data_IF_339116476849
#
_entry.id   IF_339116476849
#
_cell.length_a   1.000
_cell.length_b   1.000
_cell.length_c   1.000
_cell.angle_alpha   90.00
_cell.angle_beta   90.00
_cell.angle_gamma   90.00
#
_symmetry.space_group_name_H-M   'P 1'
#
loop_
_entity.id
_entity.type
_entity.pdbx_description
1 polymer ?
#
# COMPACT_ATOMS: atom_id res chain seq x y z
N UNK A 1 31.02 4.61 -15.18
CA UNK A 1 30.94 3.40 -14.40
C UNK A 1 29.29 3.24 -15.09
N UNK A 2 29.74 1.72 -15.97
CA UNK A 2 27.95 1.38 -15.81
C UNK A 2 27.30 1.45 -14.39
N UNK A 3 25.85 2.01 -14.36
CA UNK A 3 25.45 1.28 -13.15
C UNK A 3 25.74 -0.06 -12.83
N UNK A 4 25.58 -0.53 -11.61
CA UNK A 4 25.16 -1.87 -11.04
C UNK A 4 23.76 -2.08 -11.24
N UNK A 5 23.28 -3.18 -12.27
CA UNK A 5 22.40 -3.48 -12.51
C UNK A 5 21.68 -4.35 -11.10
N UNK A 6 20.54 -3.42 -10.12
CA UNK A 6 20.40 -3.87 -8.84
C UNK A 6 19.78 -5.17 -9.41
N UNK A 7 20.15 -6.37 -8.18
CA UNK A 7 19.43 -7.67 -8.68
C UNK A 7 18.07 -7.63 -8.44
N UNK A 8 18.02 -7.08 -7.55
CA UNK A 8 16.44 -6.26 -6.42
C UNK A 8 15.91 -4.72 -6.38
N UNK A 9 15.17 -4.57 -7.08
CA UNK A 9 14.24 -2.66 -6.92
C UNK A 9 14.17 -2.73 -5.48
N UNK A 10 14.26 -2.01 -5.23
CA UNK A 10 13.90 -1.20 -4.22
C UNK A 10 11.98 -1.03 -4.19
N UNK A 11 11.20 -1.22 -3.44
CA UNK A 11 9.45 -1.43 -3.16
C UNK A 11 9.38 -0.77 -2.61
N UNK A 12 8.48 0.61 -3.25
CA UNK A 12 7.61 1.26 -2.45
C UNK A 12 5.87 1.55 -2.81
N UNK A 13 6.23 0.45 -1.38
CA UNK A 13 4.68 0.02 -1.47
C UNK A 13 3.16 1.36 -1.37
N UNK A 14 3.94 2.62 -1.04
CA UNK A 14 2.92 3.37 -1.19
C UNK A 14 3.49 4.94 -1.06
N UNK A 15 3.40 5.74 -2.43
CA UNK A 15 3.66 7.35 -2.52
C UNK A 15 2.53 8.33 -2.98
N UNK A 16 2.76 8.98 -3.01
CA UNK A 16 2.31 10.78 -2.89
C UNK A 16 3.32 11.41 -4.17
N UNK A 17 4.89 11.13 -3.97
CA UNK A 17 5.45 11.81 -4.93
C UNK A 17 5.71 10.99 -5.33
N UNK A 18 6.07 10.07 -6.83
CA UNK A 18 6.51 9.28 -6.98
C UNK A 18 8.28 10.10 -7.98
N UNK A 19 9.01 9.50 -8.04
CA UNK A 19 10.03 10.02 -8.71
C UNK A 19 9.98 9.44 -9.98
N UNK A 20 9.60 10.46 -10.84
CA UNK A 20 9.64 10.30 -12.73
C UNK A 20 11.46 9.26 -13.00
N UNK A 21 11.24 8.47 -13.91
CA UNK A 21 12.52 7.66 -14.20
C UNK A 21 13.53 7.30 -14.02
N UNK A 22 12.91 7.12 -12.12
CA UNK A 22 13.64 5.78 -11.21
C UNK A 22 13.73 4.54 -11.91
N UNK A 23 14.70 3.87 -11.93
CA UNK A 23 14.93 2.84 -13.03
C UNK A 23 15.23 1.76 -11.44
N UNK A 24 15.87 2.42 -9.97
CA UNK A 24 15.78 1.38 -9.37
C UNK A 24 14.82 1.02 -8.41
N UNK A 25 13.69 1.35 -8.57
CA UNK A 25 12.25 0.72 -7.23
C UNK A 25 11.16 0.98 -7.93
N UNK A 26 10.57 0.11 -7.55
CA UNK A 26 9.04 -0.42 -7.93
C UNK A 26 8.19 1.17 -6.99
N UNK A 27 7.35 1.71 -7.92
CA UNK A 27 6.57 2.94 -7.28
C UNK A 27 5.13 2.70 -7.10
N UNK A 28 4.18 2.58 -6.35
CA UNK A 28 3.20 2.29 -5.59
C UNK A 28 2.49 3.84 -5.94
N UNK A 29 2.25 4.39 -6.92
CA UNK A 29 1.75 5.86 -6.86
C UNK A 29 0.25 5.62 -6.41
N UNK A 30 -0.22 6.41 -5.14
CA UNK A 30 -1.82 6.52 -4.83
C UNK A 30 -2.32 8.04 -5.42
N UNK A 31 -3.50 7.13 -6.23
CA UNK A 31 -4.22 8.59 -6.93
C UNK A 31 -5.49 8.51 -6.40
N UNK A 32 -6.15 9.73 -6.20
CA UNK A 32 -7.09 9.98 -5.63
C UNK A 32 -8.49 9.58 -6.86
N UNK A 33 -9.63 9.44 -6.84
CA UNK A 33 -10.72 8.81 -7.96
C UNK A 33 -10.84 10.08 -8.77
N UNK A 34 -10.34 11.27 -8.51
CA UNK A 34 -10.54 12.41 -9.12
C UNK A 34 -9.81 12.61 -9.88
N UNK A 35 -8.19 12.25 -9.71
CA UNK A 35 -6.91 12.50 -10.37
C UNK A 35 -7.21 12.02 -11.99
N UNK A 36 -6.61 12.47 -12.73
CA UNK A 36 -6.07 11.73 -14.22
C UNK A 36 -5.73 10.80 -13.69
N UNK A 37 -5.50 9.65 -14.44
CA UNK A 37 -4.87 8.62 -14.71
C UNK A 37 -3.55 9.48 -15.77
N UNK A 38 -2.16 8.81 -15.46
CA UNK A 38 -1.64 9.14 -16.05
C UNK A 38 -1.33 8.48 -17.82
N UNK A 39 -0.80 9.27 -18.71
CA UNK A 39 -1.34 8.74 -20.08
C UNK A 39 0.03 7.92 -20.04
N UNK A 40 1.36 7.90 -19.48
CA UNK A 40 2.14 6.39 -19.63
C UNK A 40 2.96 6.89 -18.09
N UNK A 41 2.89 5.44 -17.44
CA UNK A 41 3.68 5.27 -16.95
C UNK A 41 4.98 4.84 -16.56
N UNK A 42 5.87 6.12 -16.29
CA UNK A 42 7.29 5.62 -16.45
C UNK A 42 8.19 4.75 -15.98
N UNK A 43 8.76 4.17 -16.49
CA UNK A 43 9.82 3.03 -15.88
C UNK A 43 8.66 2.18 -15.18
N UNK A 44 8.91 1.70 -13.77
CA UNK A 44 8.38 1.20 -12.77
C UNK A 44 7.36 1.58 -11.65
N UNK A 45 6.72 2.11 -12.56
CA UNK A 45 5.49 3.24 -11.56
C UNK A 45 4.62 2.33 -11.85
N UNK A 46 3.59 2.01 -11.14
CA UNK A 46 2.18 1.56 -11.01
C UNK A 46 1.47 2.26 -10.26
N UNK A 47 0.08 2.34 -9.85
CA UNK A 47 -0.89 2.79 -9.17
C UNK A 47 -1.81 2.04 -8.49
N UNK A 48 -2.33 2.75 -7.51
CA UNK A 48 -3.55 2.54 -6.98
C UNK A 48 -4.15 3.49 -6.75
N UNK A 49 -5.86 2.86 -6.55
CA UNK A 49 -6.98 3.99 -7.06
C UNK A 49 -7.89 3.38 -6.28
N UNK A 50 -8.50 4.68 -5.06
CA UNK A 50 -9.81 4.45 -3.89
C UNK A 50 -10.29 5.54 -3.87
N UNK A 51 -11.24 5.33 -2.46
CA UNK A 51 -12.21 6.20 -2.20
C UNK A 51 -11.73 6.62 -0.46
N UNK A 52 -10.63 7.61 -0.62
CA UNK A 52 -10.04 8.27 0.48
C UNK A 52 -11.54 8.82 1.91
N UNK A 53 -11.00 8.29 2.89
CA UNK A 53 -12.08 8.15 3.66
C UNK A 53 -12.19 9.69 4.29
N UNK A 54 -11.21 10.90 4.15
CA UNK A 54 -11.36 12.41 4.46
C UNK A 54 -12.08 12.90 2.95
N UNK A 55 -12.61 12.40 1.92
CA UNK A 55 -13.34 12.17 0.67
C UNK A 55 -14.93 11.69 0.92
N UNK A 56 -15.28 11.29 1.99
CA UNK A 56 -16.57 10.19 1.96
C UNK A 56 -17.56 11.42 1.95
N UNK A 57 -17.40 12.09 2.56
CA UNK A 57 -18.99 12.97 2.52
C UNK A 57 -19.40 12.87 0.90
N UNK A 58 -18.71 13.87 -0.10
CA UNK A 58 -19.12 14.02 -1.23
C UNK A 58 -19.12 12.45 -2.11
N UNK A 59 -18.80 11.51 -1.90
CA UNK A 59 -18.65 10.00 -2.50
C UNK A 59 -20.06 10.13 -2.66
N UNK A 60 -20.56 9.12 -3.56
CA UNK A 60 -21.64 8.91 -3.85
C UNK A 60 -22.09 7.21 -4.99
N UNK A 61 -22.51 6.57 -5.65
CA UNK A 61 -22.52 4.93 -5.49
C UNK A 61 -22.40 5.72 -7.39
N UNK A 62 -22.05 6.72 -7.92
CA UNK A 62 -21.14 7.07 -9.29
C UNK A 62 -19.58 7.05 -9.03
N UNK A 63 -19.46 7.20 -7.94
CA UNK A 63 -18.13 7.39 -7.43
C UNK A 63 -17.69 5.97 -7.38
N UNK A 64 -18.24 5.22 -7.04
CA UNK A 64 -17.98 3.14 -7.03
C UNK A 64 -17.96 2.99 -8.39
N UNK A 65 -19.22 3.47 -9.44
CA UNK A 65 -18.81 2.90 -10.59
C UNK A 65 -17.69 3.65 -11.35
N UNK A 66 -16.93 4.78 -11.51
CA UNK A 66 -16.25 5.53 -11.40
C UNK A 66 -14.96 4.74 -11.26
N UNK A 67 -14.76 4.31 -9.78
CA UNK A 67 -13.46 3.96 -9.42
C UNK A 67 -13.52 2.18 -10.33
N UNK A 68 -14.46 1.49 -9.98
CA UNK A 68 -14.33 0.34 -11.01
C UNK A 68 -13.84 0.28 -12.36
N UNK A 69 -14.36 1.56 -13.19
CA UNK A 69 -13.79 1.62 -14.39
C UNK A 69 -12.37 2.06 -14.45
N UNK A 70 -11.53 2.42 -13.79
CA UNK A 70 -10.49 3.41 -13.30
C UNK A 70 -9.68 2.11 -13.08
N UNK A 71 -9.71 0.89 -12.32
CA UNK A 71 -9.21 -0.41 -11.64
C UNK A 71 -9.04 -1.64 -12.92
N UNK A 72 -10.23 -1.03 -14.09
CA UNK A 72 -9.94 -2.13 -15.10
C UNK A 72 -9.36 -1.50 -16.31
N UNK A 73 -9.04 0.13 -16.41
CA UNK A 73 -8.49 0.79 -17.02
C UNK A 73 -7.09 -0.07 -17.64
N UNK A 74 -6.56 0.35 -16.70
CA UNK A 74 -5.03 -0.02 -16.69
C UNK A 74 -4.74 -1.40 -16.22
N UNK A 75 -3.55 -2.27 -16.65
CA UNK A 75 -2.97 -3.35 -15.76
C UNK A 75 -2.08 -2.67 -14.91
N UNK A 76 -1.83 -1.46 -14.85
CA UNK A 76 -0.71 -0.49 -13.76
C UNK A 76 -1.31 -0.05 -12.91
N UNK A 77 -2.79 -0.64 -12.21
CA UNK A 77 -3.55 -0.24 -11.46
C UNK A 77 -3.19 -1.60 -10.61
N UNK A 78 -2.64 -1.15 -9.58
CA UNK A 78 -2.35 -3.02 -9.29
C UNK A 78 -2.38 -3.48 -7.79
N UNK A 79 -3.35 -1.74 -7.51
CA UNK A 79 -4.37 -2.15 -6.07
C UNK A 79 -5.19 -0.94 -6.13
N UNK A 80 -6.61 -1.50 -4.96
CA UNK A 80 -7.18 -0.96 -4.82
C UNK A 80 -6.86 0.03 -3.41
N UNK A 81 -6.95 1.62 -3.27
CA UNK A 81 -6.78 1.96 -2.44
C UNK A 81 -5.67 3.92 -2.59
N UNK A 82 -6.10 4.64 -2.15
CA UNK A 82 -5.79 4.76 -0.25
C UNK A 82 -7.73 4.14 -0.10
N UNK A 83 -8.02 3.56 0.66
CA UNK A 83 -9.10 2.90 1.07
C UNK A 83 -9.14 3.10 2.70
N UNK A 84 -10.14 3.30 3.11
CA UNK A 84 -9.95 2.96 4.94
C UNK A 84 -10.85 3.84 6.18
N UNK A 85 -10.41 3.90 7.17
CA UNK A 85 -11.48 4.72 8.25
C UNK A 85 -10.14 5.55 9.04
N UNK A 86 -10.96 7.03 9.08
CA UNK A 86 -10.57 8.07 10.08
C UNK A 86 -11.36 8.41 10.98
N UNK A 87 -11.50 8.03 12.60
CA UNK A 87 -11.93 8.94 13.47
C UNK A 87 -11.60 10.38 13.68
N UNK A 88 -10.47 10.95 12.68
CA UNK A 88 -10.52 11.86 13.51
C UNK A 88 -10.14 13.15 12.31
N UNK A 89 -10.52 12.64 11.01
CA UNK A 89 -11.28 13.74 9.98
C UNK A 89 -12.70 13.95 10.36
N UNK A 90 -13.28 15.17 9.40
CA UNK A 90 -14.23 15.62 9.86
C UNK A 90 -15.39 14.86 8.96
N UNK A 91 -14.85 13.80 8.03
CA UNK A 91 -16.39 13.22 7.57
C UNK A 91 -17.02 12.38 8.17
N UNK A 92 -18.51 11.85 7.88
CA UNK A 92 -19.48 11.32 8.89
C UNK A 92 -18.88 9.73 8.58
N UNK A 93 -18.25 9.10 9.96
CA UNK A 93 -18.12 8.00 10.01
C UNK A 93 -18.66 6.69 9.39
N UNK A 94 -20.02 6.76 9.89
CA UNK A 94 -20.94 6.25 9.04
C UNK A 94 -21.09 5.71 7.14
N UNK A 95 -20.38 7.56 6.56
CA UNK A 95 -20.35 6.55 5.52
C UNK A 95 -18.67 6.61 4.98
N UNK A 96 -17.81 6.44 5.55
CA UNK A 96 -16.50 6.23 5.75
C UNK A 96 -16.88 4.52 5.66
N UNK A 97 -17.41 4.11 6.62
CA UNK A 97 -17.74 2.42 6.58
C UNK A 97 -18.69 1.99 6.03
N UNK A 98 -19.38 2.59 5.14
CA UNK A 98 -20.38 2.15 3.97
C UNK A 98 -19.39 1.57 2.81
N UNK A 99 -18.60 3.04 2.57
CA UNK A 99 -17.63 3.00 1.22
C UNK A 99 -16.59 2.12 1.64
N UNK A 100 -15.90 2.11 2.35
CA UNK A 100 -14.94 1.22 2.83
C UNK A 100 -15.07 -0.78 2.22
N UNK A 101 -16.39 -0.62 2.92
CA UNK A 101 -17.18 -2.07 2.91
C UNK A 101 -17.88 -2.55 0.93
N UNK A 102 -17.99 -1.06 0.50
CA UNK A 102 -18.02 -1.51 -1.18
C UNK A 102 -16.47 -1.63 -1.68
N UNK A 103 -15.77 -0.55 -1.38
CA UNK A 103 -14.81 -1.16 -1.52
C UNK A 103 -13.99 -2.35 -1.04
N UNK A 104 -14.07 -2.76 0.16
CA UNK A 104 -13.78 -4.63 0.22
C UNK A 104 -14.13 -5.59 -1.05
N UNK A 105 -15.58 -5.06 -1.15
CA UNK A 105 -16.09 -5.93 -1.96
C UNK A 105 -15.73 -6.02 -3.35
N UNK A 106 -15.62 -4.90 -3.93
CA UNK A 106 -14.94 -4.44 -5.86
C UNK A 106 -13.82 -5.12 -5.19
N UNK A 107 -12.33 -4.88 -4.99
CA UNK A 107 -11.81 -5.28 -4.46
C UNK A 107 -11.30 -7.00 -4.53
N UNK A 108 -12.12 -7.72 -3.62
CA UNK A 108 -12.45 -9.13 -3.68
C UNK A 108 -12.67 -9.29 -5.32
N UNK A 109 -13.96 -8.65 -6.21
CA UNK A 109 -14.29 -9.12 -7.21
C UNK A 109 -13.26 -9.03 -8.40
N UNK A 110 -12.53 -7.85 -7.63
CA UNK A 110 -11.37 -7.55 -9.17
C UNK A 110 -9.79 -8.39 -8.71
N UNK A 111 -9.81 -9.28 -7.89
CA UNK A 111 -8.50 -9.68 -7.13
C UNK A 111 -7.52 -8.86 -7.05
N UNK A 112 -7.76 -7.72 -6.39
CA UNK A 112 -6.76 -6.89 -5.71
C UNK A 112 -6.52 -6.49 -4.54
N UNK A 113 -5.31 -6.00 -4.12
CA UNK A 113 -4.66 -6.04 -2.99
C UNK A 113 -5.25 -4.66 -2.58
N UNK A 114 -5.97 -4.35 -1.06
CA UNK A 114 -6.39 -3.17 -0.76
C UNK A 114 -5.29 -2.64 -0.01
N UNK A 115 -4.80 -1.57 -0.14
CA UNK A 115 -4.01 -0.37 0.65
C UNK A 115 -4.94 1.06 1.61
N UNK A 116 -4.77 0.20 2.85
CA UNK A 116 -5.37 1.11 3.91
C UNK A 116 -5.18 2.08 4.44
N UNK A 117 -5.80 3.31 4.61
CA UNK A 117 -5.56 3.95 5.30
C UNK A 117 -6.41 3.95 7.10
N UNK A 118 -5.47 3.88 7.90
CA UNK A 118 -6.14 3.57 9.36
C UNK A 118 -6.03 4.74 10.77
N UNK A 119 -6.50 5.28 10.80
CA UNK A 119 -6.70 6.66 11.66
C UNK A 119 -7.74 6.14 12.89
N UNK A 120 -7.04 5.91 14.22
CA UNK A 120 -7.82 5.71 15.05
C UNK A 120 -8.93 4.53 15.14
N UNK A 121 -9.10 3.98 13.97
CA UNK A 121 -10.03 2.91 13.89
C UNK A 121 -9.71 1.07 13.91
N UNK A 122 -8.52 1.01 14.47
CA UNK A 122 -8.23 -0.77 14.24
C UNK A 122 -9.32 -1.42 14.64
N UNK A 123 -9.94 -1.25 15.86
CA UNK A 123 -10.72 -1.91 16.45
C UNK A 123 -11.99 -2.39 15.28
N UNK A 124 -12.85 -1.10 15.07
CA UNK A 124 -12.80 -1.52 13.74
C UNK A 124 -13.22 -2.05 12.59
N UNK A 125 -11.82 -2.07 11.98
CA UNK A 125 -10.88 -2.43 10.59
C UNK A 125 -10.76 -3.78 10.94
N UNK A 126 -9.88 -4.72 12.33
CA UNK A 126 -10.20 -5.56 12.73
C UNK A 126 -11.45 -6.31 12.96
N UNK A 127 -12.54 -5.68 12.96
CA UNK A 127 -14.06 -6.74 12.94
C UNK A 127 -14.91 -6.56 11.87
N UNK A 128 -14.43 -5.26 10.82
CA UNK A 128 -14.50 -5.51 9.58
C UNK A 128 -14.00 -6.42 8.80
N UNK A 129 -13.02 -7.24 8.85
CA UNK A 129 -12.04 -7.54 8.28
C UNK A 129 -12.70 -9.40 8.33
N UNK A 130 -13.01 -9.81 9.78
CA UNK A 130 -13.89 -11.12 10.02
C UNK A 130 -15.00 -10.94 9.87
N UNK A 131 -15.55 -10.00 9.82
CA UNK A 131 -17.05 -9.90 9.17
C UNK A 131 -17.12 -10.18 8.00
N UNK A 132 -16.43 -9.52 6.91
CA UNK A 132 -16.37 -9.91 5.43
C UNK A 132 -15.33 -11.04 5.28
N UNK A 133 -14.95 -11.04 5.89
CA UNK A 133 -14.25 -12.54 5.15
C UNK A 133 -13.26 -12.67 3.84
N UNK A 134 -12.36 -11.23 3.79
CA UNK A 134 -12.15 -11.17 2.25
C UNK A 134 -11.04 -11.59 1.74
N UNK A 135 -10.90 -12.37 0.53
CA UNK A 135 -9.93 -13.14 0.11
C UNK A 135 -8.75 -12.08 -0.40
N UNK A 136 -8.88 -11.30 -0.91
CA UNK A 136 -7.92 -10.14 -1.22
C UNK A 136 -6.83 -9.75 0.27
N UNK A 137 -5.21 -9.46 -0.22
CA UNK A 137 -4.75 -9.44 1.42
C UNK A 137 -5.20 -7.42 1.57
N UNK A 138 -4.60 -7.32 2.81
CA UNK A 138 -4.95 -5.78 3.46
C UNK A 138 -3.58 -5.43 3.80
N UNK A 139 -3.38 -3.91 3.10
CA UNK A 139 -2.35 -3.77 4.03
C UNK A 139 -2.19 -2.19 4.61
N UNK A 140 -2.09 -1.92 5.23
CA UNK A 140 -2.38 -1.01 6.67
C UNK A 140 -0.76 -0.08 6.10
N UNK A 141 -1.43 1.08 5.19
CA UNK A 141 0.01 1.93 5.27
C UNK A 141 0.53 3.08 6.70
N UNK A 142 1.51 3.61 6.41
CA UNK A 142 1.65 4.52 7.62
C UNK A 142 1.60 3.84 8.72
N UNK A 143 1.89 2.98 8.88
CA UNK A 143 1.98 2.29 10.26
C UNK A 143 3.20 2.39 11.78
N UNK A 144 2.60 3.26 12.82
CA UNK A 144 3.51 4.14 13.57
C UNK A 144 3.65 3.61 14.74
N UNK A 145 2.50 2.53 14.70
CA UNK A 145 2.05 1.99 16.10
C UNK A 145 3.26 0.99 17.05
N UNK A 146 2.75 0.82 18.45
CA UNK A 146 3.75 0.03 18.81
C UNK A 146 3.39 -1.70 19.15
N UNK A 147 4.31 -2.31 18.84
CA UNK A 147 5.02 -3.58 18.92
C UNK A 147 3.36 -4.44 19.49
N UNK A 148 3.05 -4.40 20.03
CA UNK A 148 1.37 -5.01 20.77
C UNK A 148 0.24 -4.79 19.60
N UNK A 149 0.42 -3.64 19.06
CA UNK A 149 -0.72 -2.96 18.08
C UNK A 149 -0.03 -4.02 16.78
N UNK A 150 1.40 -3.82 16.37
CA UNK A 150 1.50 -4.51 15.34
C UNK A 150 1.26 -6.13 15.41
N UNK A 151 1.56 -6.65 16.70
CA UNK A 151 1.51 -8.11 16.91
C UNK A 151 -0.04 -8.46 16.63
N UNK A 152 -1.25 -7.77 16.93
CA UNK A 152 -2.58 -7.99 17.13
C UNK A 152 -2.87 -7.62 15.52
N UNK A 153 -2.92 -6.79 14.52
CA UNK A 153 -2.98 -6.88 13.24
C UNK A 153 -2.38 -7.63 12.33
N UNK A 154 -1.06 -8.23 12.35
CA UNK A 154 -0.07 -9.65 12.03
C UNK A 154 -0.79 -10.58 12.31
N UNK A 155 -1.69 -10.47 13.34
CA UNK A 155 -2.14 -11.86 14.42
C UNK A 155 -3.88 -12.09 12.88
N UNK A 156 -4.24 -10.76 12.75
CA UNK A 156 -5.96 -10.51 12.10
C UNK A 156 -5.53 -10.93 10.56
N UNK A 157 -4.02 -11.08 9.94
CA UNK A 157 -3.60 -11.47 9.00
C UNK A 157 -3.84 -10.15 7.46
N UNK A 158 -3.23 -8.65 8.51
CA UNK A 158 -3.01 -8.01 7.50
C UNK A 158 -1.29 -7.62 7.13
N UNK A 159 -0.85 -6.97 6.38
CA UNK A 159 0.15 -6.71 5.98
C UNK A 159 0.48 -5.13 6.66
N UNK A 160 1.24 -4.71 7.01
CA UNK A 160 2.07 -3.32 7.69
C UNK A 160 3.47 -2.70 6.73
N UNK A 161 2.90 -1.34 6.02
CA UNK A 161 4.13 -0.60 5.33
C UNK A 161 4.24 0.67 6.74
N UNK A 162 5.67 0.92 6.45
CA UNK A 162 6.70 1.73 7.26
C UNK A 162 7.18 2.21 6.58
N UNK A 163 7.15 3.88 6.92
CA UNK A 163 7.88 4.99 5.92
C UNK A 163 8.67 5.41 6.97
N UNK A 164 8.70 7.25 7.15
CA UNK A 164 10.36 7.57 7.95
C UNK A 164 10.26 7.20 9.28
N UNK A 165 9.25 7.18 9.83
CA UNK A 165 9.36 6.47 11.42
C UNK A 165 8.32 5.68 11.71
N UNK A 166 9.02 4.52 12.35
CA UNK A 166 8.86 3.55 12.55
C UNK A 166 9.02 3.13 13.52
N UNK A 167 8.28 1.87 14.67
CA UNK A 167 9.04 1.13 15.57
C UNK A 167 9.81 -0.07 15.57
N UNK A 168 11.07 0.01 15.58
CA UNK A 168 11.77 -1.21 15.34
C UNK A 168 11.24 -2.59 15.50
N UNK A 169 10.53 -2.50 16.61
CA UNK A 169 10.27 -4.01 17.30
C UNK A 169 9.07 -4.08 16.51
N UNK A 170 8.05 -3.09 15.97
CA UNK A 170 6.94 -3.49 14.91
C UNK A 170 7.53 -3.87 14.05
N UNK A 171 8.40 -3.28 13.14
CA UNK A 171 9.25 -3.68 11.84
C UNK A 171 9.57 -4.81 11.87
N UNK A 172 10.47 -5.74 13.01
CA UNK A 172 10.50 -7.03 12.79
C UNK A 172 10.22 -8.06 13.39
N UNK A 173 8.53 -7.96 14.23
CA UNK A 173 7.27 -8.30 13.70
C UNK A 173 7.06 -8.58 12.43
N UNK A 174 6.78 -7.99 11.66
CA UNK A 174 5.92 -7.53 10.47
C UNK A 174 6.87 -8.82 9.51
N UNK A 175 8.33 -8.15 9.79
CA UNK A 175 9.51 -8.96 8.56
C UNK A 175 9.76 -10.32 9.03
N UNK A 176 9.73 -10.48 10.34
CA UNK A 176 9.82 -11.93 10.57
C UNK A 176 8.81 -12.64 10.07
N UNK A 177 7.46 -12.23 10.14
CA UNK A 177 6.12 -13.08 9.48
C UNK A 177 5.96 -12.90 8.26
N UNK A 178 7.12 -12.02 7.29
CA UNK A 178 6.91 -11.64 5.86
C UNK A 178 5.70 -11.29 5.38
N UNK A 179 5.46 -10.06 6.11
CA UNK A 179 4.06 -9.34 5.99
C UNK A 179 4.78 -7.32 6.35
N UNK A 180 5.73 -7.13 6.41
CA UNK A 180 6.53 -5.85 6.09
C UNK A 180 6.44 -5.10 4.72
N UNK A 181 5.94 -4.16 5.03
CA UNK A 181 6.63 -3.53 3.71
C UNK A 181 7.19 -1.78 3.89
N UNK A 182 7.72 -1.69 2.97
CA UNK A 182 8.55 0.53 3.07
C UNK A 182 7.75 1.40 1.85
N UNK A 183 7.50 2.19 2.43
CA UNK A 183 6.99 3.08 1.83
C UNK A 183 7.38 4.97 2.12
N UNK A 184 7.17 5.64 1.58
CA UNK A 184 7.87 7.31 1.53
C UNK A 184 6.08 7.87 1.17
N UNK A 185 5.20 7.56 1.62
CA UNK A 185 4.22 8.16 1.75
C UNK A 185 4.06 9.80 0.75
N UNK A 186 3.97 10.57 2.01
CA UNK A 186 3.52 11.75 1.56
C UNK A 186 5.00 12.90 1.70
N UNK A 187 5.62 12.29 1.98
CA UNK A 187 7.42 13.00 2.50
C UNK A 187 8.06 13.34 0.84
N UNK A 188 7.91 14.50 0.31
CA UNK A 188 8.49 14.66 -1.11
C UNK A 188 10.07 14.26 -1.22
N UNK A 189 10.86 14.59 -0.14
CA UNK A 189 12.56 14.61 0.30
C UNK A 189 12.90 13.74 0.79
N UNK A 190 11.99 12.26 0.98
CA UNK A 190 12.37 10.56 1.42
C UNK A 190 12.73 9.85 -0.02
N UNK A 191 14.05 9.06 0.01
CA UNK A 191 14.44 9.15 -0.60
C UNK A 191 13.52 7.17 -0.69
N UNK A 192 13.13 6.51 -0.87
CA UNK A 192 12.91 4.94 -0.36
C UNK A 192 14.02 3.92 -0.32
N UNK A 193 15.13 4.50 -0.86
CA UNK A 193 16.51 3.72 -0.61
C UNK A 193 16.97 3.88 0.90
N UNK A 194 16.56 5.37 1.09
CA UNK A 194 17.08 5.59 3.18
C UNK A 194 16.27 4.73 3.77
N UNK A 195 14.70 4.54 3.27
CA UNK A 195 13.85 3.98 4.48
C UNK A 195 14.62 2.82 4.10
N UNK A 196 14.99 1.96 3.26
CA UNK A 196 15.83 1.09 3.23
C UNK A 196 16.62 0.35 3.88
N UNK A 197 17.46 1.68 4.31
CA UNK A 197 18.86 1.52 5.23
C UNK A 197 18.73 1.64 6.24
N UNK A 198 17.88 2.34 6.86
CA UNK A 198 17.34 2.28 8.03
C UNK A 198 16.39 1.05 8.75
N UNK A 199 15.72 0.47 7.55
CA UNK A 199 15.33 -0.44 7.65
C UNK A 199 16.30 -1.82 7.88
N UNK A 200 17.21 -1.85 7.03
CA UNK A 200 18.29 -2.91 7.58
C UNK A 200 19.01 -2.45 8.65
N UNK A 201 19.53 -1.43 8.89
CA UNK A 201 20.34 -0.87 10.28
C UNK A 201 19.44 -1.83 11.25
N UNK A 202 17.78 -1.33 11.41
CA UNK A 202 17.16 -1.71 12.53
C UNK A 202 16.95 -3.23 12.26
N UNK A 203 16.92 -3.74 11.82
CA UNK A 203 16.61 -5.39 11.57
C UNK A 203 17.98 -6.12 11.84
N UNK A 204 19.43 -5.58 11.69
CA UNK A 204 20.68 -6.07 11.92
C UNK A 204 20.76 -7.21 10.89
N UNK A 205 20.56 -6.76 9.13
CA UNK A 205 20.66 -7.62 8.04
C UNK A 205 21.16 -6.56 7.07
N UNK A 206 21.66 -7.19 5.78
CA UNK A 206 22.18 -6.82 4.88
C UNK A 206 20.80 -5.85 4.12
N UNK A 207 21.43 -5.03 3.41
CA UNK A 207 20.53 -4.14 2.22
C UNK A 207 19.99 -4.96 1.05
N UNK A 208 21.09 -6.36 0.76
CA UNK A 208 20.62 -6.64 -0.39
C UNK A 208 19.20 -8.07 0.03
N UNK A 209 19.29 -8.18 1.36
CA UNK A 209 18.46 -9.69 1.68
C UNK A 209 17.23 -8.67 2.10
N UNK A 210 17.22 -7.56 2.77
CA UNK A 210 16.17 -6.74 2.88
C UNK A 210 15.42 -6.52 1.19
N UNK A 211 16.07 -6.27 0.62
CA UNK A 211 15.16 -5.93 -1.08
C UNK A 211 15.07 -7.17 -1.62
N UNK A 212 15.45 -8.30 -1.48
CA UNK A 212 15.19 -9.49 -2.04
C UNK A 212 13.96 -10.11 -1.52
N UNK A 213 14.27 -10.15 -0.03
CA UNK A 213 12.59 -10.53 0.64
C UNK A 213 11.41 -9.74 -0.02
N UNK A 214 11.46 -8.42 0.31
CA UNK A 214 10.20 -7.31 0.66
C UNK A 214 10.58 -7.51 -1.28
N UNK A 215 11.11 -7.59 -2.22
CA UNK A 215 10.62 -7.90 -3.79
C UNK A 215 9.96 -8.93 -3.81
N UNK A 216 10.44 -9.83 -3.45
CA UNK A 216 9.62 -11.43 -3.70
C UNK A 216 8.09 -11.40 -3.27
N UNK A 217 8.38 -11.05 -1.56
CA UNK A 217 6.83 -10.22 -1.36
C UNK A 217 6.03 -9.31 -2.06
N UNK A 218 6.07 -8.46 -2.78
CA UNK A 218 5.62 -7.68 -3.80
C UNK A 218 5.15 -8.39 -4.87
N UNK A 219 5.79 -9.23 -5.60
CA UNK A 219 5.06 -9.98 -6.36
C UNK A 219 4.55 -11.06 -5.74
N UNK A 220 4.18 -11.41 -4.66
CA UNK A 220 3.14 -11.63 -4.45
C UNK A 220 1.82 -11.46 -3.54
N UNK A 221 2.32 -10.29 -3.22
CA UNK A 221 1.02 -8.74 -2.75
C UNK A 221 0.43 -8.50 -4.12
N UNK A 222 1.15 -8.20 -4.73
CA UNK A 222 0.74 -7.29 -5.68
C UNK A 222 0.83 -8.10 -6.96
N UNK A 223 -0.25 -9.34 -7.35
CA UNK A 223 0.06 -10.01 -8.89
C UNK A 223 0.00 -9.31 -10.04
N UNK A 224 -0.74 -7.97 -9.84
CA UNK A 224 -0.47 -7.35 -11.46
C UNK A 224 0.74 -7.27 -11.84
N UNK A 225 1.73 -6.70 -10.49
CA UNK A 225 3.49 -6.58 -11.17
C UNK A 225 4.13 -7.53 -12.16
N UNK A 226 3.55 -9.16 -11.83
CA UNK A 226 3.89 -9.82 -12.79
C UNK A 226 3.44 -10.11 -14.06
N UNK A 227 2.58 -9.56 -14.76
CA UNK A 227 1.70 -9.75 -16.03
C UNK A 227 2.18 -8.40 -16.62
N UNK A 228 3.21 -7.61 -16.23
CA UNK A 228 4.04 -6.66 -16.60
C UNK A 228 5.83 -6.87 -17.02
N UNK A 229 5.67 -7.89 -16.42
CA UNK A 229 7.32 -8.39 -16.36
C UNK A 229 7.77 -8.98 -17.73
N UNK A 230 6.92 -9.23 -18.68
CA UNK A 230 7.75 -9.79 -19.82
C UNK A 230 8.35 -9.10 -20.38
N UNK A 231 9.15 -7.95 -20.55
CA UNK A 231 10.01 -7.21 -21.17
C UNK A 231 10.51 -6.37 -20.12
N UNK A 232 11.36 -6.39 -19.72
CA UNK A 232 12.77 -5.77 -18.89
C UNK A 232 13.93 -6.24 -19.56
#
# INVERSE_FOLDING_TARGET
MTPEVLQFPYVDAHTHCPEEGDATSIQIHSLHLTEAMPEHFAGRSFASIGLHPWQAEDLTEGSLLLLEEKLLRSPRVVALGEAGLDRVCSTPYSKQLYFFREEVKLADRLDLPLIIHLVRAQEDLVRLKKELRPHSPWLIHGFRGKPEQAAQLLRSGFYLSFGRHFHSESLALAYGQGRAFLETDDVPELSIASVYEEASRSLGISLEELREKLYAQALTFFPRLLSEGGNY
#
